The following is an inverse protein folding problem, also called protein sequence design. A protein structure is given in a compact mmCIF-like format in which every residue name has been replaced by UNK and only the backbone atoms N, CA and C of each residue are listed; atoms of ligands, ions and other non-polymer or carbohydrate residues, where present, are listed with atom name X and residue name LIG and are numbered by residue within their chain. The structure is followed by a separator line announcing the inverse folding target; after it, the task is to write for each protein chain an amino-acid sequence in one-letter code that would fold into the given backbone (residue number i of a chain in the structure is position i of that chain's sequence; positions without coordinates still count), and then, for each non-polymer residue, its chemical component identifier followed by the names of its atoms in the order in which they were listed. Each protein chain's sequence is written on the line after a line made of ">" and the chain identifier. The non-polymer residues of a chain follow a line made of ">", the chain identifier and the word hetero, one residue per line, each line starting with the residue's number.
data_IF_122079307962
#
_entry.id   IF_122079307962
#
_cell.length_a   1.000
_cell.length_b   1.000
_cell.length_c   1.000
_cell.angle_alpha   90.00
_cell.angle_beta   90.00
_cell.angle_gamma   90.00
#
_symmetry.space_group_name_H-M   'P 1'
#
loop_
_entity.id
_entity.type
_entity.pdbx_description
1 polymer ?
#
# COMPACT_ATOMS: atom_id res chain seq x y z
N UNK A 1 10.14 26.24 -3.11
CA UNK A 1 9.97 24.71 -2.69
C UNK A 1 8.68 24.69 -3.47
N UNK A 2 8.47 23.82 -4.22
CA UNK A 2 7.48 23.21 -4.79
C UNK A 2 6.43 21.74 -4.00
N UNK A 3 5.71 22.01 -4.31
CA UNK A 3 5.14 20.51 -4.00
C UNK A 3 4.47 19.92 -4.93
N UNK A 4 4.51 18.81 -5.74
CA UNK A 4 3.66 17.74 -6.63
C UNK A 4 2.91 16.79 -6.03
N UNK A 5 1.46 17.16 -6.54
CA UNK A 5 1.31 15.38 -5.81
C UNK A 5 1.91 13.97 -6.98
N UNK A 6 1.61 13.03 -5.97
CA UNK A 6 1.99 11.63 -6.40
C UNK A 6 1.47 11.39 -7.72
N UNK A 7 1.60 10.64 -8.66
CA UNK A 7 1.06 10.14 -9.68
C UNK A 7 0.42 8.80 -9.36
N UNK A 8 0.96 8.26 -8.00
CA UNK A 8 0.60 6.89 -8.01
C UNK A 8 -0.90 6.68 -7.34
N UNK A 9 -1.56 5.54 -7.43
CA UNK A 9 -2.63 5.21 -7.16
C UNK A 9 -2.67 4.78 -5.21
N UNK A 10 -3.81 5.13 -4.86
CA UNK A 10 -4.17 5.38 -3.20
C UNK A 10 -4.24 3.81 -2.80
N UNK A 11 -3.68 3.37 -2.21
CA UNK A 11 -3.84 2.25 -1.31
C UNK A 11 -5.16 2.21 -0.38
N UNK A 12 -6.16 1.19 -0.30
CA UNK A 12 -7.86 2.46 0.68
C UNK A 12 -7.28 1.27 2.05
N UNK A 13 -6.72 1.20 2.39
CA UNK A 13 -5.94 0.92 3.55
C UNK A 13 -5.20 1.46 4.09
N UNK A 14 -3.81 1.72 3.65
CA UNK A 14 -3.46 3.02 4.34
C UNK A 14 -2.91 3.92 3.64
N UNK A 15 -3.97 4.41 3.01
CA UNK A 15 -4.16 6.07 2.16
C UNK A 15 -2.76 5.99 1.64
N UNK A 16 -1.94 5.42 1.42
CA UNK A 16 -0.34 5.89 0.77
C UNK A 16 -0.45 5.99 -0.37
N UNK A 17 -0.12 7.36 -1.60
CA UNK A 17 0.14 6.68 -3.03
C UNK A 17 1.18 5.65 -3.45
N UNK A 18 1.25 4.57 -3.90
CA UNK A 18 2.07 3.69 -4.14
C UNK A 18 2.05 3.12 -5.37
N UNK A 19 2.90 3.14 -6.24
CA UNK A 19 3.49 2.43 -7.85
C UNK A 19 2.29 1.00 -7.94
N UNK A 20 2.50 0.17 -6.68
CA UNK A 20 2.20 -1.21 -6.81
C UNK A 20 0.84 -1.74 -6.48
N UNK A 21 -0.17 -0.92 -5.87
CA UNK A 21 -1.61 -0.65 -5.64
C UNK A 21 -2.09 -1.35 -7.04
N UNK A 22 -2.47 -1.80 -6.84
CA UNK A 22 -3.26 -3.29 -7.94
C UNK A 22 -2.61 -4.43 -8.47
N UNK A 23 -1.02 -3.97 -8.29
CA UNK A 23 0.09 -5.66 -8.39
C UNK A 23 -0.90 -6.40 -8.19
N UNK A 24 -2.18 -6.84 -7.08
CA UNK A 24 -2.33 -8.13 -6.31
C UNK A 24 -3.51 -8.25 -6.97
N UNK A 25 -4.39 -8.95 -7.66
CA UNK A 25 -5.49 -9.83 -8.39
C UNK A 25 -6.31 -10.05 -7.37
N UNK A 26 -6.05 -10.46 -6.17
CA UNK A 26 -6.68 -10.70 -5.06
C UNK A 26 -6.66 -9.42 -4.68
N UNK A 27 -6.10 -8.60 -4.26
CA UNK A 27 -6.28 -7.15 -3.71
C UNK A 27 -6.06 -5.77 -4.48
N UNK A 28 -6.82 -5.48 -5.55
CA UNK A 28 -6.54 -4.72 -6.48
C UNK A 28 -6.44 -2.83 -6.38
N UNK A 29 -6.85 -2.72 -4.95
CA UNK A 29 -6.96 -1.62 -4.62
C UNK A 29 -5.84 -1.24 -3.24
N UNK A 30 -5.37 -2.96 -3.03
CA UNK A 30 -4.05 -2.71 -1.71
C UNK A 30 -2.74 -2.76 -2.13
N UNK A 31 -1.33 -1.98 -1.76
CA UNK A 31 -0.46 -2.35 -2.05
C UNK A 31 0.02 -3.49 -1.44
N UNK A 32 1.43 -3.96 -1.81
CA UNK A 32 2.08 -4.99 -1.57
C UNK A 32 2.24 -5.22 0.27
N UNK A 33 2.23 -4.27 0.52
CA UNK A 33 2.21 -4.31 2.33
C UNK A 33 1.33 -4.51 2.87
N UNK A 34 0.02 -4.11 2.15
CA UNK A 34 -1.18 -4.06 2.96
C UNK A 34 -1.62 -5.56 2.32
N UNK A 35 -1.42 -6.13 1.58
CA UNK A 35 -1.51 -7.49 0.59
C UNK A 35 -1.26 -8.47 2.09
N UNK A 36 0.26 -7.98 2.92
CA UNK A 36 0.87 -8.87 3.25
C UNK A 36 0.54 -8.79 4.95
N UNK A 37 -0.75 -7.61 4.95
CA UNK A 37 -1.33 -7.87 6.37
C UNK A 37 -2.49 -8.19 6.29
N UNK A 38 -2.93 -8.80 5.32
CA UNK A 38 -4.16 -9.02 5.10
C UNK A 38 -4.27 -10.45 4.80
N UNK A 39 -3.41 -11.09 3.71
CA UNK A 39 -3.44 -12.61 3.50
C UNK A 39 -1.97 -13.72 3.92
N UNK A 40 -1.08 -12.05 4.45
CA UNK A 40 0.39 -12.74 4.54
C UNK A 40 0.61 -12.79 5.69
N UNK A 41 1.90 -13.39 6.36
CA UNK A 41 2.17 -12.88 7.81
C UNK A 41 2.67 -12.10 8.66
N UNK A 42 2.32 -10.59 7.95
CA UNK A 42 1.83 -9.69 8.08
C UNK A 42 3.72 -8.73 8.37
N UNK A 43 3.67 -7.41 8.09
CA UNK A 43 5.04 -7.21 8.82
C UNK A 43 4.89 -7.05 9.93
N UNK A 44 6.52 -7.20 10.63
CA UNK A 44 6.84 -7.18 12.20
C UNK A 44 7.50 -6.37 12.57
N UNK A 45 6.30 -5.53 13.12
CA UNK A 45 6.64 -3.97 13.55
C UNK A 45 6.96 -4.42 14.79
N UNK A 46 8.22 -3.52 15.08
CA UNK A 46 8.77 -3.55 16.33
C UNK A 46 8.79 -2.68 17.61
N UNK A 47 7.99 -1.67 17.24
CA UNK A 47 7.30 -0.42 18.43
C UNK A 47 6.24 -0.01 18.06
N UNK A 48 5.67 0.52 19.14
CA UNK A 48 3.94 1.35 18.88
C UNK A 48 4.15 2.47 18.79
#
# INVERSE_FOLDING_TARGET
>A
MRVEASADEKCERCWHRRADVGSFAAHPTLCGRCVSNVDGPGELRRFA
#
